data_IF_243007233332
#
_entry.id   IF_243007233332
#
_cell.length_a   1.000
_cell.length_b   1.000
_cell.length_c   1.000
_cell.angle_alpha   90.00
_cell.angle_beta   90.00
_cell.angle_gamma   90.00
#
_symmetry.space_group_name_H-M   'P 1'
#
loop_
_entity.id
_entity.type
_entity.pdbx_description
1 polymer ?
#
# COMPACT_ATOMS: atom_id res chain seq x y z
N UNK A 1 31.85 -2.54 2.30
CA UNK A 1 30.86 -1.96 1.82
C UNK A 1 29.86 -3.40 1.42
N UNK A 2 29.07 -3.38 2.05
CA UNK A 2 27.42 -4.00 1.60
C UNK A 2 26.44 -3.57 2.34
N UNK A 3 25.77 -2.77 3.12
CA UNK A 3 24.68 -2.88 4.00
C UNK A 3 24.06 -2.92 3.57
N UNK A 4 23.01 -4.12 2.96
CA UNK A 4 21.59 -4.77 2.73
C UNK A 4 21.03 -5.52 3.89
N UNK A 5 20.37 -4.52 4.47
CA UNK A 5 19.25 -4.83 5.48
C UNK A 5 18.41 -6.54 5.27
N UNK A 6 18.48 -7.55 5.78
CA UNK A 6 17.90 -8.42 5.20
C UNK A 6 16.39 -8.22 5.82
N UNK A 7 15.56 -7.38 5.85
CA UNK A 7 14.05 -6.80 6.02
C UNK A 7 13.67 -7.30 4.56
N UNK A 8 12.60 -8.27 4.84
CA UNK A 8 11.85 -9.40 3.55
C UNK A 8 10.68 -8.55 2.89
N UNK A 9 10.83 -7.20 2.13
CA UNK A 9 10.31 -6.59 1.14
C UNK A 9 10.71 -7.19 -0.16
N UNK A 10 11.28 -8.38 -0.30
CA UNK A 10 12.34 -9.21 -1.66
C UNK A 10 10.87 -9.68 -2.47
N UNK A 11 9.76 -9.78 -1.93
CA UNK A 11 8.72 -9.92 -3.39
C UNK A 11 7.65 -9.24 -3.47
N UNK A 12 7.50 -7.80 -2.55
CA UNK A 12 6.15 -6.92 -3.12
C UNK A 12 6.72 -5.94 -3.18
N UNK A 13 6.92 -5.14 -4.37
CA UNK A 13 7.14 -4.16 -5.24
C UNK A 13 6.69 -2.73 -4.36
N UNK A 14 7.74 -2.19 -3.74
CA UNK A 14 7.46 -1.02 -2.90
C UNK A 14 7.00 0.31 -3.80
N UNK A 15 6.22 0.03 -4.90
CA UNK A 15 5.32 0.94 -5.54
C UNK A 15 4.16 0.43 -5.10
N UNK A 16 3.79 -1.04 -5.06
CA UNK A 16 2.42 -1.77 -4.67
C UNK A 16 2.07 -1.09 -3.38
N UNK A 17 2.61 -0.96 -2.45
CA UNK A 17 3.15 -0.59 -0.95
C UNK A 17 2.47 0.99 -0.78
N UNK A 18 3.13 1.88 -1.74
CA UNK A 18 3.01 3.21 -1.61
C UNK A 18 1.79 3.75 -2.08
N UNK A 19 1.30 2.28 -3.59
CA UNK A 19 -0.53 2.74 -3.76
C UNK A 19 -1.38 2.42 -2.66
N UNK A 20 -1.32 1.03 -2.40
CA UNK A 20 -1.70 0.99 -1.33
C UNK A 20 -1.96 2.03 -0.24
N UNK A 21 -1.22 2.84 0.36
CA UNK A 21 -0.96 4.20 1.01
C UNK A 21 -2.00 5.33 0.71
N UNK A 22 -1.36 5.50 -0.37
CA UNK A 22 -1.69 6.56 -1.00
C UNK A 22 -3.17 6.63 -0.80
N UNK A 23 -3.70 5.49 -1.59
CA UNK A 23 -5.58 5.01 -2.17
C UNK A 23 -6.27 5.59 -0.72
N UNK A 24 -5.80 4.43 0.61
CA UNK A 24 -6.01 4.79 1.91
C UNK A 24 -5.95 6.25 2.30
N UNK A 25 -4.87 6.79 2.28
CA UNK A 25 -4.82 8.54 2.64
C UNK A 25 -6.12 8.99 1.76
N UNK A 26 -5.99 9.19 0.53
CA UNK A 26 -6.95 9.92 -0.25
C UNK A 26 -8.60 9.12 0.13
N UNK A 27 -8.66 8.13 0.44
CA UNK A 27 -9.86 7.79 0.96
C UNK A 27 -10.27 8.73 2.40
N UNK A 28 -9.12 8.43 3.29
CA UNK A 28 -9.74 9.09 4.98
C UNK A 28 -9.42 10.56 4.61
N UNK A 29 -9.00 11.59 3.30
CA UNK A 29 -9.34 12.64 3.34
C UNK A 29 -10.32 12.72 2.23
N UNK A 30 -11.25 11.91 1.86
CA UNK A 30 -12.49 12.39 1.08
C UNK A 30 -11.90 12.70 -0.08
N UNK A 31 -10.89 12.27 -0.48
CA UNK A 31 -10.67 13.12 -2.09
C UNK A 31 -10.86 12.23 -3.06
N UNK A 32 -11.87 12.35 -4.06
CA UNK A 32 -12.36 11.53 -5.21
C UNK A 32 -10.83 11.31 -6.11
N UNK A 33 -10.47 10.52 -5.79
CA UNK A 33 -9.13 10.03 -6.63
C UNK A 33 -9.71 8.69 -7.03
N UNK A 34 -9.30 8.96 -8.47
CA UNK A 34 -9.60 6.95 -9.40
C UNK A 34 -8.48 6.23 -9.62
N UNK A 35 -9.21 5.07 -9.71
CA UNK A 35 -7.75 4.05 -9.59
C UNK A 35 -7.08 3.87 -10.70
N UNK A 36 -7.60 4.84 -11.48
CA UNK A 36 -6.75 4.68 -12.99
C UNK A 36 -5.89 6.03 -12.93
N UNK A 37 -5.96 7.28 -12.16
CA UNK A 37 -5.26 7.65 -12.11
C UNK A 37 -3.99 7.66 -10.82
N UNK A 38 -4.31 6.68 -9.93
CA UNK A 38 -3.56 6.18 -8.94
C UNK A 38 -2.54 5.34 -9.60
N UNK A 39 -3.01 4.17 -10.30
CA UNK A 39 -2.28 3.43 -11.48
C UNK A 39 -1.53 4.07 -11.79
N UNK A 40 -1.71 5.02 -13.11
CA UNK A 40 -0.89 6.00 -13.56
C UNK A 40 0.30 6.23 -12.84
N UNK A 41 0.05 7.14 -11.65
CA UNK A 41 1.06 7.96 -11.17
C UNK A 41 2.40 6.86 -10.25
N UNK A 42 1.96 5.88 -9.94
CA UNK A 42 2.74 4.78 -9.23
C UNK A 42 3.31 4.09 -10.27
N UNK A 43 2.77 4.06 -11.61
CA UNK A 43 2.99 3.08 -12.97
C UNK A 43 2.32 1.62 -12.00
N UNK A 44 1.15 1.38 -11.31
CA UNK A 44 1.31 0.07 -11.15
C UNK A 44 -0.57 -0.18 -11.58
N UNK A 45 -1.06 -1.41 -11.88
CA UNK A 45 -2.01 -2.06 -12.24
C UNK A 45 -3.19 -1.51 -11.18
N UNK A 46 -4.28 -1.18 -11.23
CA UNK A 46 -5.81 -1.17 -10.49
C UNK A 46 -5.78 -2.54 -9.77
N UNK A 47 -5.47 -3.61 -10.39
CA UNK A 47 -5.84 -5.19 -9.69
C UNK A 47 -4.07 -5.08 -7.91
N UNK A 48 -3.43 -4.57 -8.92
CA UNK A 48 -2.37 -4.43 -7.66
C UNK A 48 -2.80 -3.04 -6.74
N UNK A 49 -3.45 -2.36 -6.82
CA UNK A 49 -3.88 -1.21 -5.71
C UNK A 49 -4.57 -1.75 -5.16
N UNK A 50 -5.38 -2.57 -5.65
CA UNK A 50 -6.44 -3.12 -4.86
C UNK A 50 -6.21 -4.25 -3.62
N UNK A 51 -5.39 -4.58 -4.58
CA UNK A 51 -4.77 -5.96 -3.82
C UNK A 51 -3.73 -5.80 -2.06
N UNK A 52 -2.99 -4.65 -2.82
CA UNK A 52 -2.43 -3.90 -1.71
C UNK A 52 -2.75 -2.58 -0.33
N UNK A 53 -4.01 -2.36 -0.96
CA UNK A 53 -5.12 -1.96 -0.13
C UNK A 53 -5.73 -2.74 0.99
N UNK A 54 -6.07 -4.05 0.55
CA UNK A 54 -6.56 -4.90 1.57
C UNK A 54 -5.93 -5.47 2.11
N UNK A 55 -4.24 -5.48 1.89
CA UNK A 55 -3.74 -6.26 3.02
C UNK A 55 -3.59 -4.73 3.94
N UNK A 56 -3.27 -3.47 3.06
CA UNK A 56 -3.08 -2.56 4.34
C UNK A 56 -3.60 -2.34 5.46
N UNK A 57 -5.01 -2.48 5.15
CA UNK A 57 -6.55 -2.37 5.55
C UNK A 57 -6.26 -3.84 6.82
N UNK A 58 -6.11 -5.07 6.76
CA UNK A 58 -6.00 -5.91 7.23
C UNK A 58 -4.47 -6.06 8.03
N UNK A 59 -3.68 -5.48 8.07
CA UNK A 59 -2.02 -5.32 8.30
C UNK A 59 -2.72 -4.13 9.54
N UNK A 60 -3.41 -3.11 9.34
CA UNK A 60 -4.17 -1.74 10.35
C UNK A 60 -4.42 -2.50 11.35
N UNK A 61 -5.84 -3.28 10.76
CA UNK A 61 -6.86 -4.16 11.19
C UNK A 61 -6.04 -4.91 12.73
N UNK A 62 -5.15 -5.39 12.04
CA UNK A 62 -4.04 -7.06 13.20
C UNK A 62 -3.53 -5.85 14.38
N UNK A 63 -2.95 -4.53 14.00
CA UNK A 63 -1.73 -4.22 14.66
C UNK A 63 -2.95 -3.65 15.86
N UNK A 64 -4.43 -3.09 15.46
CA UNK A 64 -5.31 -2.80 16.80
C UNK A 64 -5.66 -3.39 17.89
N UNK A 65 -5.29 -4.77 17.20
CA UNK A 65 -5.98 -5.91 18.16
C UNK A 65 -4.70 -6.46 19.16
N UNK A 66 -3.45 -6.19 18.40
CA UNK A 66 -2.78 -6.64 18.86
C UNK A 66 -2.20 -5.70 20.71
N UNK A 67 -2.84 -4.68 20.78
CA UNK A 67 -2.05 -3.33 21.55
C UNK A 67 -3.15 -3.77 23.01
N UNK A 68 -4.29 -4.54 23.24
CA UNK A 68 -4.93 -4.88 24.23
C UNK A 68 -4.62 -6.30 24.93
#
# INVERSE_FOLDING_TARGET
HNFIARNSISGKDPKGLCAGAIYLIAKLRNVKVSQKDISKVISVTEVTLRSRYKELLKNISLNFTSLD
#
